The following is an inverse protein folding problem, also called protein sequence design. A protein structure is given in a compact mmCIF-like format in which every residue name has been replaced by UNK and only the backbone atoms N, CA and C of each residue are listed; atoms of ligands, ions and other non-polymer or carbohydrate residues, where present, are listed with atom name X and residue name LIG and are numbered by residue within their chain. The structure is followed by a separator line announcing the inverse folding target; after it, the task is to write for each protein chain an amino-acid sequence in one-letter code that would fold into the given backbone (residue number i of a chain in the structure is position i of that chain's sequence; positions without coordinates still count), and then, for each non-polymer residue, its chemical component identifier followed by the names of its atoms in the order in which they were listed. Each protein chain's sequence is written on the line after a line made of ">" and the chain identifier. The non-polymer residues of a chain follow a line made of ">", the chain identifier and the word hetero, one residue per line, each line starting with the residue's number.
data_IF_370968666828
#
_entry.id   IF_370968666828
#
_cell.length_a   1.000
_cell.length_b   1.000
_cell.length_c   1.000
_cell.angle_alpha   90.00
_cell.angle_beta   90.00
_cell.angle_gamma   90.00
#
_symmetry.space_group_name_H-M   'P 1'
#
loop_
_entity.id
_entity.type
_entity.pdbx_description
1 polymer ?
#
# COMPACT_ATOMS: atom_id res chain seq x y z
N UNK A 1 -7.29 -0.68 -8.99
CA UNK A 1 -5.73 -0.26 -9.27
C UNK A 1 -4.80 -0.87 -9.90
N UNK A 2 -4.68 0.26 -11.02
CA UNK A 2 -3.70 -0.73 -11.67
C UNK A 2 -1.84 -0.51 -11.16
N UNK A 3 -1.04 -0.96 -11.66
CA UNK A 3 0.45 -0.81 -11.04
C UNK A 3 0.67 0.53 -11.00
N UNK A 4 0.33 1.35 -11.89
CA UNK A 4 0.57 2.54 -12.86
C UNK A 4 0.06 3.83 -11.67
N UNK A 5 -1.55 3.22 -11.50
CA UNK A 5 -2.03 4.10 -10.76
C UNK A 5 -1.71 4.21 -9.04
N UNK A 6 -1.03 3.07 -8.69
CA UNK A 6 -0.68 3.20 -7.20
C UNK A 6 1.20 3.73 -7.31
N UNK A 7 1.59 3.35 -8.70
CA UNK A 7 2.82 3.93 -8.98
C UNK A 7 2.71 6.16 -8.73
N UNK A 8 1.74 6.43 -9.20
CA UNK A 8 1.34 7.40 -9.72
C UNK A 8 1.07 8.03 -8.18
N UNK A 9 -0.09 7.34 -7.65
CA UNK A 9 -0.58 7.27 -6.05
C UNK A 9 0.49 7.79 -5.04
N UNK A 10 0.87 6.76 -4.80
CA UNK A 10 2.13 7.21 -3.49
C UNK A 10 3.18 8.51 -4.02
N UNK A 11 3.34 8.83 -5.22
CA UNK A 11 4.53 9.81 -5.57
C UNK A 11 3.30 11.33 -5.32
N UNK A 12 1.91 11.20 -6.21
CA UNK A 12 1.04 12.51 -5.76
C UNK A 12 0.55 12.97 -4.30
N UNK A 13 1.46 11.53 -2.96
CA UNK A 13 1.04 11.75 -1.99
C UNK A 13 2.37 12.29 -1.35
N UNK A 14 3.62 12.58 -2.18
CA UNK A 14 5.01 12.94 -1.70
C UNK A 14 5.41 11.52 -1.08
N UNK A 15 4.98 10.30 -0.90
CA UNK A 15 5.68 9.79 0.11
C UNK A 15 7.05 8.68 -1.36
N UNK A 16 7.75 8.59 -0.76
CA UNK A 16 8.80 7.15 -0.81
C UNK A 16 8.22 5.95 -0.80
N UNK A 17 8.85 5.21 -1.29
CA UNK A 17 8.31 3.37 -1.20
C UNK A 17 8.59 3.44 0.35
N UNK A 18 9.45 3.42 0.82
CA UNK A 18 9.57 3.02 2.41
C UNK A 18 7.97 4.08 3.16
N UNK A 19 7.78 5.74 3.20
CA UNK A 19 6.71 6.17 3.38
C UNK A 19 5.51 5.49 3.15
N UNK A 20 5.49 4.90 1.78
CA UNK A 20 4.29 4.61 1.44
C UNK A 20 3.81 3.14 1.67
N UNK A 21 5.12 2.54 2.35
CA UNK A 21 4.81 1.28 2.86
C UNK A 21 4.41 1.83 4.34
N UNK A 22 4.89 2.49 4.98
CA UNK A 22 4.66 2.84 6.61
C UNK A 22 3.06 3.33 6.88
N UNK A 23 2.79 4.53 5.64
CA UNK A 23 1.20 4.58 5.79
C UNK A 23 0.05 3.53 5.30
N UNK A 24 0.23 2.30 4.66
CA UNK A 24 -0.34 1.19 4.42
C UNK A 24 0.02 0.45 5.16
N UNK A 25 1.03 0.20 6.38
CA UNK A 25 1.02 -0.97 6.74
C UNK A 25 1.72 -2.12 6.50
N UNK A 26 2.47 -1.67 5.48
CA UNK A 26 3.21 -2.53 4.58
C UNK A 26 4.49 -2.33 4.51
N UNK A 27 5.28 -3.99 3.91
CA UNK A 27 6.44 -3.63 3.85
C UNK A 27 7.10 -3.07 2.64
N UNK A 28 8.35 -2.43 2.52
CA UNK A 28 9.24 -2.06 1.12
C UNK A 28 8.73 -2.37 0.03
N UNK A 29 9.19 -3.77 0.34
CA UNK A 29 9.13 -5.39 -0.85
C UNK A 29 8.01 -5.26 -1.12
N UNK A 30 6.67 -5.25 -0.85
CA UNK A 30 5.24 -5.43 -1.18
C UNK A 30 4.96 -4.19 -2.12
N UNK A 31 5.29 -2.84 -1.99
CA UNK A 31 5.46 -2.18 -2.61
C UNK A 31 6.34 -1.67 -4.05
N UNK A 32 6.94 -2.53 -3.73
CA UNK A 32 8.28 -2.72 -4.87
C UNK A 32 7.52 -3.53 -5.87
N UNK A 33 6.54 -4.27 -5.34
CA UNK A 33 6.01 -5.43 -6.20
C UNK A 33 4.94 -5.07 -6.45
N UNK A 34 4.01 -4.29 -6.17
CA UNK A 34 2.65 -3.78 -7.10
C UNK A 34 3.58 -2.46 -8.11
N UNK A 35 4.68 -1.92 -7.48
CA UNK A 35 4.72 -1.14 -9.00
C UNK A 35 5.53 -2.23 -9.98
N UNK A 36 5.88 -2.90 -9.74
CA UNK A 36 6.55 -4.30 -10.75
C UNK A 36 5.38 -4.95 -11.48
N UNK A 37 4.52 -4.95 -10.83
CA UNK A 37 3.21 -6.03 -10.99
C UNK A 37 3.24 -7.27 -10.56
N UNK A 38 4.51 -8.04 -10.30
CA UNK A 38 4.46 -9.35 -10.50
C UNK A 38 5.47 -10.05 -8.58
N UNK A 39 5.47 -10.93 -8.31
CA UNK A 39 5.85 -11.25 -6.73
C UNK A 39 7.68 -11.81 -7.59
N UNK A 40 8.62 -11.92 -6.50
CA UNK A 40 10.29 -11.66 -7.19
C UNK A 40 10.92 -12.95 -6.99
N UNK A 41 9.92 -13.81 -6.16
CA UNK A 41 9.98 -15.27 -5.72
C UNK A 41 9.38 -16.44 -6.05
N UNK A 42 7.91 -16.18 -7.01
CA UNK A 42 7.11 -17.00 -7.55
C UNK A 42 7.04 -16.59 -8.80
N UNK A 43 7.81 -17.51 -9.57
CA UNK A 43 7.81 -17.66 -11.34
C UNK A 43 6.67 -16.61 -11.66
N UNK A 44 7.37 -15.17 -11.66
CA UNK A 44 6.39 -14.24 -12.27
C UNK A 44 5.26 -14.49 -12.55
N UNK A 45 4.60 -14.58 -11.30
CA UNK A 45 2.92 -14.24 -11.06
C UNK A 45 2.69 -12.83 -10.87
N UNK A 46 1.81 -12.47 -11.56
CA UNK A 46 1.31 -10.87 -11.58
C UNK A 46 0.29 -10.65 -10.35
N UNK A 47 1.15 -9.71 -9.84
CA UNK A 47 0.78 -9.48 -8.21
C UNK A 47 -0.60 -8.01 -8.75
N UNK A 48 -1.77 -8.50 -8.99
CA UNK A 48 -2.80 -7.59 -8.87
C UNK A 48 -2.58 -6.65 -7.06
N UNK A 49 -3.01 -5.31 -7.61
CA UNK A 49 -3.32 -4.79 -5.84
C UNK A 49 -4.48 -5.53 -5.39
N UNK A 50 -4.33 -5.80 -4.57
CA UNK A 50 -5.25 -6.24 -3.70
C UNK A 50 -6.58 -5.22 -3.24
N UNK A 51 -7.74 -5.13 -3.26
CA UNK A 51 -8.89 -4.14 -2.95
C UNK A 51 -8.86 -4.05 -1.86
N UNK A 52 -8.21 -4.31 -0.70
CA UNK A 52 -7.73 -3.47 0.34
C UNK A 52 -7.12 -2.94 0.59
N UNK A 53 -5.62 -2.98 -0.16
CA UNK A 53 -5.06 -1.83 -0.55
C UNK A 53 -4.97 -0.72 -1.70
N UNK A 54 -6.07 -0.80 -2.31
CA UNK A 54 -6.17 -0.27 -2.72
C UNK A 54 -7.61 0.61 -2.54
N UNK A 55 -8.25 0.51 -1.71
CA UNK A 55 -9.16 1.09 -0.78
C UNK A 55 -8.26 1.91 0.50
N UNK A 56 -7.46 1.07 1.13
CA UNK A 56 -6.77 2.20 1.58
C UNK A 56 -5.66 3.03 1.39
N UNK A 57 -5.54 3.01 -0.12
CA UNK A 57 -4.75 4.18 -1.05
C UNK A 57 -5.60 5.28 -0.92
N UNK A 58 -7.28 4.73 -1.10
CA UNK A 58 -8.18 5.39 -1.84
C UNK A 58 -8.28 6.78 -0.07
N UNK A 59 -8.71 5.75 0.66
CA UNK A 59 -8.61 6.67 2.34
C UNK A 59 -7.94 7.52 2.61
N UNK A 60 -6.59 7.19 2.12
CA UNK A 60 -5.61 7.73 2.49
C UNK A 60 -5.55 9.66 1.48
N UNK A 61 -5.86 9.14 0.43
CA UNK A 61 -5.98 10.56 -0.69
C UNK A 61 -7.03 10.71 -0.32
N UNK A 62 -8.42 10.44 0.24
CA UNK A 62 -9.36 11.39 0.74
C UNK A 62 -8.60 12.23 2.31
N UNK A 63 -7.36 11.98 2.60
CA UNK A 63 -7.22 12.42 4.45
C UNK A 63 -7.79 11.66 5.62
N UNK A 64 -8.08 10.38 4.95
CA UNK A 64 -8.81 9.85 6.51
C UNK A 64 -7.76 8.88 7.27
N UNK A 65 -7.75 8.97 8.36
CA UNK A 65 -6.90 8.16 9.07
C UNK A 65 -7.34 7.00 9.41
N UNK A 66 -6.56 5.50 9.88
CA UNK A 66 -6.43 4.20 9.77
C UNK A 66 -7.69 4.41 10.81
N UNK A 67 -8.63 3.53 10.95
CA UNK A 67 -9.83 3.07 11.86
C UNK A 67 -9.19 3.23 13.40
N UNK A 68 -9.24 3.88 14.33
CA UNK A 68 -8.63 4.06 15.61
C UNK A 68 -8.78 2.15 15.88
N UNK A 69 -7.54 1.42 16.18
CA UNK A 69 -7.79 0.77 17.03
C UNK A 69 -7.78 0.77 18.81
N UNK A 70 -8.73 0.99 18.98
CA UNK A 70 -8.86 0.71 20.48
C UNK A 70 -7.95 -0.04 21.58
N UNK A 71 -6.64 0.34 21.42
CA UNK A 71 -5.95 -0.97 22.34
C UNK A 71 -6.26 -0.53 23.63
N UNK A 72 -7.29 -1.19 23.77
CA UNK A 72 -8.06 -1.20 25.62
C UNK A 72 -7.75 -2.76 26.03
N UNK A 73 -6.22 -3.20 26.18
CA UNK A 73 -5.25 -4.16 27.18
C UNK A 73 -4.17 -3.58 27.62
N UNK A 74 -4.05 -2.86 28.38
CA UNK A 74 -2.91 -2.76 29.02
C UNK A 74 -3.84 -3.09 30.64
N UNK A 75 -3.37 -4.51 30.82
CA UNK A 75 -3.50 -5.67 32.34
C UNK A 75 -2.23 -5.28 33.46
#
# INVERSE_FOLDING_TARGET
>A
MTKDEFKTWHKSMGFTQEMAGIALGLGRSSIVQYEQGYRRDANKTTVGIPLTVALACAALSAGLAPYPTTSSFDI
#
